data_IF_729057828746
#
_entry.id   IF_729057828746
#
_cell.length_a   1.000
_cell.length_b   1.000
_cell.length_c   1.000
_cell.angle_alpha   90.00
_cell.angle_beta   90.00
_cell.angle_gamma   90.00
#
_symmetry.space_group_name_H-M   'P 1'
#
loop_
_entity.id
_entity.type
_entity.pdbx_description
1 polymer ?
#
# COMPACT_ATOMS: atom_id res chain seq x y z
N UNK A 1 -45.01 -30.60 61.78
CA UNK A 1 -46.55 -30.30 61.03
C UNK A 1 -46.50 -30.73 60.02
N UNK A 2 -47.28 -31.82 59.57
CA UNK A 2 -48.26 -32.24 59.44
C UNK A 2 -48.70 -32.40 58.41
N UNK A 3 -49.24 -33.17 57.26
CA UNK A 3 -50.46 -33.63 56.18
C UNK A 3 -51.14 -32.47 54.91
N UNK A 4 -51.46 -33.16 53.88
CA UNK A 4 -52.24 -34.12 53.54
C UNK A 4 -52.49 -34.33 51.84
N UNK A 5 -51.73 -35.77 51.50
CA UNK A 5 -53.18 -36.34 50.63
C UNK A 5 -53.53 -35.55 49.30
N UNK A 6 -53.90 -36.36 48.59
CA UNK A 6 -54.16 -36.17 46.88
C UNK A 6 -55.61 -37.20 46.16
N UNK A 7 -56.12 -36.80 45.71
CA UNK A 7 -56.62 -37.37 44.07
C UNK A 7 -57.00 -36.60 43.36
N UNK A 8 -56.94 -37.54 41.62
CA UNK A 8 -57.46 -37.49 40.69
C UNK A 8 -58.83 -37.73 40.49
N UNK A 9 -59.39 -37.71 39.59
CA UNK A 9 -59.16 -37.50 37.79
C UNK A 9 -60.19 -36.98 36.89
N UNK A 10 -60.44 -37.24 35.59
CA UNK A 10 -60.60 -36.90 34.57
C UNK A 10 -61.85 -36.47 33.74
N UNK A 11 -61.78 -36.64 32.08
CA UNK A 11 -63.16 -36.39 31.26
C UNK A 11 -63.49 -35.07 30.45
N UNK A 12 -63.30 -35.13 29.32
CA UNK A 12 -63.86 -36.39 27.80
C UNK A 12 -63.38 -35.93 26.87
N UNK A 13 -62.94 -36.70 25.98
CA UNK A 13 -63.58 -36.59 24.48
C UNK A 13 -63.44 -35.29 23.44
N UNK A 14 -62.79 -35.47 22.46
CA UNK A 14 -62.95 -36.33 21.17
C UNK A 14 -62.07 -36.01 20.31
N UNK A 15 -62.36 -36.88 19.10
CA UNK A 15 -61.31 -37.24 17.88
C UNK A 15 -62.35 -37.07 16.92
N UNK A 16 -61.85 -37.06 15.41
CA UNK A 16 -60.60 -36.98 14.72
C UNK A 16 -60.23 -36.35 13.52
N UNK A 17 -59.48 -36.31 12.97
CA UNK A 17 -59.01 -36.19 10.97
C UNK A 17 -59.43 -34.99 10.14
N UNK A 18 -58.72 -34.37 9.79
CA UNK A 18 -57.82 -34.31 8.34
C UNK A 18 -58.77 -34.70 7.22
N UNK A 19 -58.00 -33.68 5.96
CA UNK A 19 -56.77 -33.41 5.63
C UNK A 19 -56.75 -32.19 4.49
N UNK A 20 -55.44 -31.79 4.45
CA UNK A 20 -55.34 -31.08 3.17
C UNK A 20 -55.80 -29.72 2.75
N UNK A 21 -55.27 -28.47 1.67
CA UNK A 21 -54.29 -28.30 0.95
C UNK A 21 -53.86 -27.52 0.55
N UNK A 22 -52.41 -26.91 0.70
CA UNK A 22 -51.55 -26.00 -0.49
C UNK A 22 -51.89 -24.38 -0.57
N UNK A 23 -50.61 -24.08 -1.10
CA UNK A 23 -49.96 -22.84 -2.45
C UNK A 23 -50.03 -21.57 -0.84
N UNK A 24 -48.82 -20.85 -1.50
CA UNK A 24 -48.98 -19.33 -1.66
C UNK A 24 -48.87 -18.56 -0.51
N UNK A 25 -47.98 -18.02 0.11
CA UNK A 25 -46.94 -16.84 -0.70
C UNK A 25 -47.65 -15.81 -1.06
N UNK A 26 -47.45 -14.52 0.09
CA UNK A 26 -47.02 -13.30 -0.37
C UNK A 26 -47.30 -11.86 0.83
N UNK A 27 -46.05 -11.40 0.78
CA UNK A 27 -45.37 -10.47 2.18
C UNK A 27 -46.76 -9.25 2.60
N UNK A 28 -46.91 -9.30 3.92
CA UNK A 28 -48.03 -8.74 4.04
C UNK A 28 -47.57 -6.85 4.26
N UNK A 29 -47.83 -6.57 3.18
CA UNK A 29 -48.01 -4.97 3.38
C UNK A 29 -49.30 -4.43 4.01
N UNK A 30 -48.71 -3.79 4.84
CA UNK A 30 -49.72 -2.72 5.45
C UNK A 30 -49.98 -1.76 5.01
N UNK A 31 -51.51 -1.76 4.64
CA UNK A 31 -51.59 -0.23 3.53
C UNK A 31 -52.32 0.65 4.78
N UNK A 32 -52.26 1.70 4.69
CA UNK A 32 -52.71 3.10 6.02
C UNK A 32 -53.50 3.29 4.90
N UNK A 33 -55.00 3.72 5.31
CA UNK A 33 -56.11 3.65 5.16
C UNK A 33 -55.94 5.14 5.05
N UNK A 34 -56.58 6.19 4.10
CA UNK A 34 -57.06 7.46 3.78
C UNK A 34 -55.90 8.97 3.51
N UNK A 35 -55.76 8.13 2.36
CA UNK A 35 -54.97 9.24 1.57
C UNK A 35 -56.11 9.66 0.29
N UNK A 36 -55.98 11.02 -0.05
CA UNK A 36 -57.12 11.85 -1.21
C UNK A 36 -56.95 10.93 -2.28
N UNK A 37 -57.94 10.67 -2.99
CA UNK A 37 -57.98 10.84 -5.05
C UNK A 37 -57.85 11.98 -5.79
N UNK A 38 -56.62 12.78 -5.68
CA UNK A 38 -56.67 13.83 -6.76
C UNK A 38 -56.05 13.35 -8.11
N UNK A 39 -56.52 12.89 -9.56
CA UNK A 39 -57.06 13.87 -10.14
C UNK A 39 -56.23 14.35 -11.19
N UNK A 40 -55.54 13.39 -12.33
CA UNK A 40 -55.02 14.14 -13.82
C UNK A 40 -53.80 14.80 -13.95
N UNK A 41 -52.96 14.04 -13.83
CA UNK A 41 -51.31 13.80 -14.53
C UNK A 41 -50.75 12.93 -14.87
N UNK A 42 -50.52 13.24 -16.11
CA UNK A 42 -49.85 12.25 -17.72
C UNK A 42 -48.88 11.40 -16.75
N UNK A 43 -49.01 9.94 -17.77
CA UNK A 43 -48.17 8.79 -17.54
C UNK A 43 -46.84 8.93 -18.13
N UNK A 44 -45.36 9.31 -17.57
CA UNK A 44 -44.38 9.13 -18.19
C UNK A 44 -44.04 7.68 -19.12
N UNK A 45 -44.06 8.19 -20.41
CA UNK A 45 -43.43 6.97 -20.77
C UNK A 45 -41.99 6.52 -20.49
N UNK A 46 -41.81 5.49 -20.07
CA UNK A 46 -40.55 4.88 -19.81
C UNK A 46 -39.84 4.68 -20.39
N UNK A 47 -38.95 5.24 -21.38
CA UNK A 47 -38.03 5.22 -22.58
C UNK A 47 -36.89 4.51 -21.52
N UNK A 48 -37.26 3.19 -21.86
CA UNK A 48 -35.87 1.89 -21.84
C UNK A 48 -34.50 2.34 -21.98
N UNK A 49 -33.78 3.38 -21.53
CA UNK A 49 -32.54 3.74 -22.01
C UNK A 49 -31.34 2.72 -22.34
N UNK A 50 -31.03 2.56 -22.66
CA UNK A 50 -29.74 1.04 -23.26
C UNK A 50 -28.56 1.66 -22.71
N UNK A 51 -28.45 2.56 -21.66
CA UNK A 51 -27.20 3.15 -20.48
C UNK A 51 -27.73 2.27 -19.51
N UNK A 52 -28.65 1.77 -18.64
CA UNK A 52 -28.76 1.48 -17.52
C UNK A 52 -28.10 0.43 -17.52
N UNK A 53 -28.66 -0.93 -18.22
CA UNK A 53 -28.32 -2.00 -18.33
C UNK A 53 -26.93 -2.64 -18.30
N UNK A 54 -25.76 -1.83 -18.72
CA UNK A 54 -24.65 -1.98 -18.55
C UNK A 54 -23.59 -1.18 -17.95
N UNK A 55 -24.04 -0.35 -16.91
CA UNK A 55 -23.66 -0.77 -15.25
C UNK A 55 -23.95 -1.16 -14.30
N UNK A 56 -24.27 -2.55 -14.81
CA UNK A 56 -24.58 -3.33 -12.98
C UNK A 56 -23.36 -4.27 -13.69
N UNK A 57 -22.91 -4.62 -14.88
CA UNK A 57 -22.16 -6.22 -14.50
C UNK A 57 -20.80 -5.84 -14.30
N UNK A 58 -19.97 -4.63 -14.19
CA UNK A 58 -18.81 -4.80 -13.87
C UNK A 58 -18.53 -4.00 -11.77
N UNK A 59 -19.17 -3.50 -11.77
CA UNK A 59 -19.36 -2.78 -10.65
C UNK A 59 -20.34 -4.20 -9.42
N UNK A 60 -20.71 -4.90 -9.77
CA UNK A 60 -21.67 -5.84 -8.93
C UNK A 60 -21.10 -7.15 -9.13
N UNK A 61 -20.04 -7.29 -9.82
CA UNK A 61 -19.27 -8.37 -9.78
C UNK A 61 -17.69 -7.93 -9.25
N UNK A 62 -17.60 -6.95 -9.12
CA UNK A 62 -16.04 -6.78 -8.59
C UNK A 62 -16.31 -6.54 -6.98
N UNK A 63 -17.82 -5.96 -6.66
CA UNK A 63 -17.88 -6.13 -5.28
C UNK A 63 -18.54 -7.36 -4.90
N UNK A 64 -18.87 -8.40 -5.92
CA UNK A 64 -18.67 -9.54 -5.29
C UNK A 64 -17.61 -10.66 -4.97
N UNK A 65 -16.43 -10.32 -5.89
CA UNK A 65 -15.51 -10.89 -5.77
C UNK A 65 -14.46 -10.26 -4.06
N UNK A 66 -14.44 -8.75 -4.15
CA UNK A 66 -14.75 -8.67 -3.02
C UNK A 66 -15.11 -8.82 -1.97
N UNK A 67 -16.68 -9.40 -2.22
CA UNK A 67 -17.50 -9.86 -1.22
C UNK A 67 -17.05 -11.39 -0.69
N UNK A 68 -17.29 -12.39 -1.53
CA UNK A 68 -16.06 -13.67 -1.61
C UNK A 68 -14.80 -13.74 -0.75
N UNK A 69 -14.12 -13.32 -0.77
CA UNK A 69 -13.15 -12.66 0.22
C UNK A 69 -14.02 -12.27 1.59
N UNK A 70 -14.54 -13.58 2.07
CA UNK A 70 -15.36 -13.29 3.15
C UNK A 70 -14.95 -12.36 4.18
N UNK A 71 -16.25 -10.86 3.88
CA UNK A 71 -15.79 -10.24 5.42
C UNK A 71 -15.49 -10.32 6.83
N UNK A 72 -16.24 -11.43 6.88
CA UNK A 72 -16.40 -12.38 8.46
C UNK A 72 -14.99 -13.26 8.45
N UNK A 73 -13.91 -13.84 7.59
CA UNK A 73 -13.11 -14.21 7.54
C UNK A 73 -11.94 -13.28 7.51
N UNK A 74 -12.04 -11.94 6.89
CA UNK A 74 -11.31 -11.09 6.81
C UNK A 74 -10.98 -10.29 8.31
N UNK A 75 -12.30 -10.02 8.93
CA UNK A 75 -12.54 -9.61 10.51
C UNK A 75 -11.91 -10.58 11.46
N UNK A 76 -11.87 -12.04 11.20
CA UNK A 76 -11.41 -12.59 12.15
C UNK A 76 -9.84 -12.97 12.20
N UNK A 77 -8.85 -12.45 11.52
CA UNK A 77 -7.21 -12.81 10.74
C UNK A 77 -6.43 -11.62 11.99
N UNK A 78 -6.53 -12.44 13.49
CA UNK A 78 -5.92 -11.75 14.48
C UNK A 78 -3.99 -11.76 13.78
N UNK A 79 -3.70 -10.78 14.26
CA UNK A 79 -1.99 -10.31 13.30
C UNK A 79 -1.19 -11.03 14.34
N UNK A 80 -0.51 -11.83 13.94
CA UNK A 80 1.11 -12.21 14.16
C UNK A 80 2.04 -11.90 15.03
N UNK A 81 2.60 -11.97 16.10
CA UNK A 81 4.18 -11.37 15.63
C UNK A 81 5.14 -10.76 14.65
N UNK A 82 4.87 -11.87 13.95
CA UNK A 82 6.08 -11.97 12.05
C UNK A 82 5.41 -10.90 11.34
N UNK A 83 4.18 -10.07 11.50
CA UNK A 83 3.47 -9.23 10.73
C UNK A 83 3.62 -7.89 11.48
N UNK A 84 3.65 -7.53 12.54
CA UNK A 84 4.45 -6.51 13.00
C UNK A 84 5.58 -6.41 12.43
N UNK A 85 6.58 -7.48 12.95
CA UNK A 85 8.42 -7.47 12.11
C UNK A 85 8.04 -7.01 11.08
N UNK A 86 7.73 -7.47 10.05
CA UNK A 86 7.23 -7.35 8.88
C UNK A 86 6.78 -5.54 8.15
N UNK A 87 5.83 -5.34 9.17
CA UNK A 87 5.72 -3.97 9.23
C UNK A 87 6.66 -3.24 9.54
N UNK A 88 7.42 -3.46 10.59
CA UNK A 88 8.58 -2.52 11.02
C UNK A 88 9.21 -2.30 10.21
N UNK A 89 10.03 -3.35 9.55
CA UNK A 89 10.68 -3.54 8.39
C UNK A 89 10.48 -2.43 7.14
N UNK A 90 9.26 -2.40 6.46
CA UNK A 90 8.71 -1.43 5.24
C UNK A 90 8.94 -0.15 5.71
N UNK A 91 8.05 0.21 7.31
CA UNK A 91 8.23 1.27 7.74
C UNK A 91 9.96 1.91 7.96
N UNK A 92 10.91 0.91 8.11
CA UNK A 92 12.16 1.82 7.95
C UNK A 92 12.57 2.19 6.39
N UNK A 93 12.44 1.38 5.42
CA UNK A 93 12.06 1.75 4.02
C UNK A 93 11.73 2.86 3.73
N UNK A 94 10.68 3.31 4.36
CA UNK A 94 9.43 4.44 4.35
C UNK A 94 10.62 5.78 5.22
N UNK A 95 10.78 5.45 6.04
CA UNK A 95 11.37 6.54 6.88
C UNK A 95 13.24 6.80 6.17
N UNK A 96 13.04 6.11 5.45
CA UNK A 96 14.71 5.94 4.57
C UNK A 96 14.71 6.76 3.82
N UNK A 97 13.49 6.39 2.65
CA UNK A 97 12.92 7.55 1.92
C UNK A 97 12.55 9.04 2.32
N UNK A 98 12.21 9.24 3.11
CA UNK A 98 11.75 10.33 3.46
C UNK A 98 13.07 11.27 4.12
N UNK A 99 14.11 10.69 4.77
CA UNK A 99 15.78 10.80 5.13
C UNK A 99 16.08 11.39 4.03
N UNK A 100 16.22 10.56 2.88
CA UNK A 100 16.89 11.07 1.57
C UNK A 100 16.22 11.74 0.42
N UNK A 101 15.02 12.52 0.84
CA UNK A 101 14.05 13.61 0.57
C UNK A 101 14.67 14.81 1.33
N UNK A 102 14.85 14.77 2.45
CA UNK A 102 14.69 15.99 3.21
C UNK A 102 16.37 16.04 3.28
N UNK A 103 17.15 15.20 2.86
CA UNK A 103 18.98 15.70 3.79
C UNK A 103 19.84 16.41 2.59
N UNK A 104 19.17 17.23 2.12
CA UNK A 104 19.99 18.35 1.45
C UNK A 104 19.43 19.67 1.47
N UNK A 105 18.53 20.20 2.15
CA UNK A 105 17.53 21.17 2.30
C UNK A 105 18.12 21.82 3.40
N UNK A 106 18.89 22.03 4.06
CA UNK A 106 19.81 22.86 4.88
C UNK A 106 20.55 24.08 3.84
N UNK A 107 19.97 25.03 4.50
CA UNK A 107 20.48 26.41 3.37
C UNK A 107 21.93 26.30 3.49
N UNK A 108 22.78 26.49 4.57
CA UNK A 108 24.06 26.81 4.22
C UNK A 108 25.06 25.54 3.24
N UNK A 109 24.06 24.50 3.18
CA UNK A 109 25.06 23.60 2.39
C UNK A 109 25.17 24.48 0.64
N UNK A 110 24.20 25.24 0.30
CA UNK A 110 24.12 25.46 -0.97
C UNK A 110 24.51 27.18 -0.90
N UNK A 111 24.39 27.93 0.09
CA UNK A 111 24.74 29.13 0.35
C UNK A 111 26.23 29.82 -0.23
N UNK A 112 26.42 30.83 -1.07
CA UNK A 112 27.16 31.64 -1.55
C UNK A 112 28.31 31.02 -2.15
N UNK A 113 28.41 29.76 -2.94
CA UNK A 113 29.27 29.02 -2.83
C UNK A 113 29.98 29.08 -4.30
N UNK A 114 29.33 29.84 -5.26
CA UNK A 114 30.26 30.72 -6.17
C UNK A 114 30.79 31.92 -5.81
N UNK A 115 31.17 32.17 -4.73
CA UNK A 115 32.15 33.63 -4.63
C UNK A 115 33.32 33.33 -4.46
N UNK A 116 34.07 34.05 -4.91
CA UNK A 116 35.91 33.66 -4.70
C UNK A 116 36.88 33.85 -3.61
N UNK A 117 35.82 34.16 -2.32
CA UNK A 117 36.18 33.91 -0.89
C UNK A 117 34.47 33.72 -0.08
N UNK A 118 35.08 32.36 0.34
CA UNK A 118 33.30 31.61 0.81
C UNK A 118 33.93 32.19 2.70
N UNK A 119 32.47 33.07 3.03
CA UNK A 119 32.57 32.92 4.54
C UNK A 119 32.55 31.45 5.25
N UNK A 120 33.28 31.82 6.36
CA UNK A 120 33.16 30.80 7.48
C UNK A 120 31.80 30.45 7.85
N UNK A 121 31.32 29.25 7.47
CA UNK A 121 29.99 28.70 7.58
C UNK A 121 28.91 28.38 6.42
N UNK A 122 29.85 28.97 5.32
CA UNK A 122 28.66 29.19 4.04
C UNK A 122 29.43 27.62 3.09
N UNK A 123 28.48 27.26 2.35
CA UNK A 123 28.79 26.49 0.92
C UNK A 123 29.94 25.01 1.90
N UNK A 124 29.05 24.27 2.85
CA UNK A 124 29.53 23.85 3.87
C UNK A 124 30.04 21.80 2.84
N UNK A 125 28.97 21.74 1.86
CA UNK A 125 29.30 20.08 1.06
C UNK A 125 30.50 20.52 0.26
N UNK A 126 29.95 21.04 -0.71
CA UNK A 126 31.48 21.15 -1.86
C UNK A 126 31.78 22.64 -2.15
N UNK A 127 33.31 23.07 -1.97
CA UNK A 127 33.46 24.83 -2.38
C UNK A 127 33.54 25.13 -3.55
N UNK A 128 32.72 26.11 -4.11
CA UNK A 128 32.98 26.36 -5.46
C UNK A 128 32.15 25.90 -6.68
N UNK A 129 31.24 25.22 -6.26
CA UNK A 129 29.86 25.13 -7.24
C UNK A 129 29.07 25.83 -7.75
N UNK A 130 28.57 25.62 -8.99
CA UNK A 130 27.30 26.87 -9.25
C UNK A 130 26.05 25.80 -9.18
N UNK A 131 24.70 26.70 -8.85
CA UNK A 131 23.70 26.45 -8.54
C UNK A 131 23.07 25.45 -9.80
N UNK A 132 23.97 24.96 -11.17
CA UNK A 132 23.37 24.00 -11.84
C UNK A 132 23.89 22.87 -11.10
N UNK A 133 24.86 22.26 -10.85
CA UNK A 133 25.24 21.60 -10.00
C UNK A 133 24.82 21.03 -9.07
N UNK A 134 24.77 22.01 -8.20
CA UNK A 134 23.60 21.39 -6.99
C UNK A 134 22.39 21.09 -7.28
N UNK A 135 21.31 21.95 -8.42
CA UNK A 135 20.09 21.29 -9.01
C UNK A 135 19.90 19.78 -9.36
N UNK A 136 21.62 19.74 -10.48
CA UNK A 136 21.47 18.62 -10.93
C UNK A 136 22.01 17.36 -9.45
N UNK A 137 22.67 17.78 -8.41
CA UNK A 137 22.89 17.00 -7.06
C UNK A 137 21.38 16.77 -6.69
N UNK A 138 20.24 17.58 -6.41
CA UNK A 138 18.79 17.52 -5.90
C UNK A 138 18.23 16.45 -6.92
N UNK A 139 18.16 17.13 -8.41
CA UNK A 139 17.15 16.35 -9.18
C UNK A 139 17.67 14.76 -9.75
N UNK A 140 19.03 14.50 -9.26
CA UNK A 140 19.43 13.28 -9.70
C UNK A 140 18.63 11.79 -8.60
N UNK A 141 18.28 12.46 -7.82
CA UNK A 141 17.62 11.61 -6.27
C UNK A 141 16.36 11.44 -7.34
N UNK A 142 15.50 12.00 -7.41
CA UNK A 142 14.11 12.28 -7.72
C UNK A 142 14.43 11.38 -9.67
N UNK A 143 15.52 11.73 -10.49
CA UNK A 143 15.64 10.82 -11.53
C UNK A 143 15.53 9.85 -11.20
N UNK A 144 16.44 9.42 -10.53
CA UNK A 144 16.74 7.78 -9.87
C UNK A 144 15.68 7.30 -9.12
N UNK A 145 14.96 7.53 -8.74
CA UNK A 145 12.94 7.21 -8.06
C UNK A 145 12.12 7.29 -9.08
N UNK A 146 12.56 7.69 -10.06
CA UNK A 146 11.51 7.33 -10.98
C UNK A 146 12.29 6.55 -12.17
N UNK A 147 13.13 6.07 -12.40
CA UNK A 147 14.01 4.48 -12.95
C UNK A 147 13.92 3.91 -11.53
N UNK A 148 13.59 4.16 -10.69
CA UNK A 148 13.80 2.38 -9.71
C UNK A 148 12.17 2.19 -9.34
N UNK A 149 10.89 3.67 -9.77
CA UNK A 149 9.83 2.76 -9.40
C UNK A 149 9.83 2.10 -10.20
N UNK A 150 9.62 2.50 -11.69
CA UNK A 150 8.90 1.92 -12.88
C UNK A 150 9.71 0.36 -13.02
N UNK A 151 11.39 0.31 -12.87
CA UNK A 151 11.69 -0.89 -13.30
C UNK A 151 11.71 -1.90 -11.66
N UNK A 152 11.12 -1.74 -10.72
CA UNK A 152 11.00 -1.98 -9.81
C UNK A 152 9.49 -3.69 -9.89
N UNK A 153 8.97 -3.27 -10.49
CA UNK A 153 7.72 -4.17 -10.42
C UNK A 153 8.66 -5.77 -10.87
N UNK A 154 9.08 -5.55 -12.18
CA UNK A 154 9.78 -7.27 -12.87
C UNK A 154 10.63 -7.91 -11.68
N UNK A 155 11.62 -7.38 -10.85
CA UNK A 155 11.87 -8.27 -10.14
C UNK A 155 11.56 -8.59 -8.82
N UNK A 156 10.41 -7.55 -8.62
CA UNK A 156 9.42 -7.80 -7.33
C UNK A 156 8.47 -8.92 -7.28
N UNK A 157 7.96 -9.31 -8.93
CA UNK A 157 7.65 -10.44 -9.22
C UNK A 157 8.12 -11.71 -10.05
N UNK A 158 9.44 -11.79 -10.23
CA UNK A 158 10.45 -12.54 -10.51
C UNK A 158 11.12 -13.14 -9.12
N UNK A 159 11.68 -12.02 -8.29
CA UNK A 159 12.40 -12.81 -6.93
C UNK A 159 11.58 -13.24 -5.99
N UNK A 160 10.03 -12.43 -5.91
CA UNK A 160 9.67 -12.03 -4.65
C UNK A 160 10.01 -10.68 -4.55
N UNK A 161 9.02 -10.10 -3.51
CA UNK A 161 8.89 -8.82 -2.65
C UNK A 161 10.08 -8.59 -1.78
N UNK A 162 9.96 -9.42 -0.92
CA UNK A 162 11.48 -9.78 0.12
C UNK A 162 12.77 -9.62 -0.19
N UNK A 163 12.87 -10.39 -1.48
CA UNK A 163 14.50 -10.64 -1.74
C UNK A 163 14.91 -9.49 -2.64
N UNK A 164 13.41 -8.67 -3.18
CA UNK A 164 13.50 -7.57 -3.87
C UNK A 164 14.24 -6.36 -3.32
N UNK A 165 13.23 -6.40 -1.49
CA UNK A 165 14.03 -5.09 -1.03
C UNK A 165 14.91 -5.31 -0.51
N UNK A 166 15.54 -7.32 -0.37
CA UNK A 166 16.95 -7.38 0.17
C UNK A 166 18.17 -6.83 -0.77
N UNK A 167 17.77 -7.20 -2.12
CA UNK A 167 19.05 -6.69 -3.13
C UNK A 167 18.50 -5.51 -3.21
N UNK A 168 17.70 -4.04 -2.82
CA UNK A 168 17.87 -2.96 -2.87
C UNK A 168 18.11 -2.24 -1.73
N UNK A 169 18.31 -2.97 -0.36
CA UNK A 169 18.87 -2.58 0.61
C UNK A 169 20.71 -2.70 0.32
N UNK A 170 21.28 -3.27 -0.55
CA UNK A 170 22.59 -3.22 -1.43
C UNK A 170 22.83 -2.27 -2.05
N UNK A 171 21.61 -2.09 -3.07
CA UNK A 171 22.35 -0.72 -3.36
C UNK A 171 21.72 0.57 -3.28
N UNK A 172 20.87 0.62 -2.16
CA UNK A 172 20.78 1.66 -1.23
C UNK A 172 22.44 2.04 -0.27
N UNK A 173 23.24 0.90 0.42
CA UNK A 173 24.50 0.81 0.86
C UNK A 173 25.29 1.17 -0.03
N UNK A 174 25.37 0.68 -1.23
CA UNK A 174 26.40 1.26 -2.62
C UNK A 174 25.92 2.72 -2.88
N UNK A 175 25.07 3.53 -3.39
CA UNK A 175 24.74 4.37 -3.24
C UNK A 175 24.78 5.66 -1.91
N UNK A 176 24.92 5.18 -0.96
CA UNK A 176 25.01 6.07 -0.01
C UNK A 176 26.60 5.59 0.54
N UNK A 177 27.00 4.96 0.39
CA UNK A 177 28.96 5.02 0.26
C UNK A 177 29.36 5.76 -0.64
N UNK A 178 28.71 5.79 -1.92
CA UNK A 178 29.21 6.63 -2.86
C UNK A 178 29.10 7.98 -2.65
N UNK A 179 28.18 8.24 -2.00
CA UNK A 179 27.25 9.85 -1.59
C UNK A 179 28.33 10.23 -0.20
N UNK A 180 28.79 9.24 0.47
CA UNK A 180 29.32 9.75 1.80
C UNK A 180 31.30 9.53 1.64
N UNK A 181 31.46 9.05 0.55
CA UNK A 181 32.71 9.26 0.15
C UNK A 181 33.58 10.40 -0.64
N UNK A 182 32.56 10.91 -1.58
CA UNK A 182 32.56 11.58 -2.35
C UNK A 182 33.13 13.34 -1.73
N UNK A 183 34.01 13.51 -3.18
CA UNK A 183 34.57 15.01 -3.05
C UNK A 183 34.68 16.11 -3.84
N UNK A 184 33.47 15.30 -4.70
CA UNK A 184 33.46 16.17 -5.92
C UNK A 184 31.82 16.04 -6.04
N UNK A 185 30.96 17.25 -6.32
CA UNK A 185 29.50 17.27 -6.92
C UNK A 185 29.05 16.37 -7.75
N UNK A 186 30.06 15.86 -9.04
CA UNK A 186 29.51 15.41 -10.03
C UNK A 186 29.70 13.79 -9.46
N UNK A 187 30.49 13.38 -8.77
CA UNK A 187 30.12 11.97 -7.94
C UNK A 187 29.40 11.67 -7.10
N UNK A 188 28.70 12.78 -5.93
CA UNK A 188 27.95 12.99 -5.40
C UNK A 188 26.55 12.64 -6.09
N UNK A 189 26.49 13.45 -6.96
CA UNK A 189 25.06 13.53 -8.13
C UNK A 189 25.24 11.77 -8.77
N UNK A 190 25.97 11.09 -8.99
CA UNK A 190 26.07 9.66 -9.28
C UNK A 190 25.60 8.85 -7.97
N UNK A 191 26.39 8.78 -6.87
CA UNK A 191 25.50 8.43 -5.90
C UNK A 191 23.96 8.64 -5.34
N UNK A 192 23.62 9.81 -5.42
CA UNK A 192 22.15 10.41 -5.70
C UNK A 192 21.07 9.88 -6.72
N UNK A 193 21.73 9.53 -7.75
CA UNK A 193 21.20 8.57 -8.81
C UNK A 193 21.02 6.81 -8.50
N UNK A 194 22.06 6.66 -8.09
CA UNK A 194 21.76 5.05 -7.02
C UNK A 194 21.04 5.21 -5.88
N UNK A 195 21.35 5.93 -4.93
CA UNK A 195 20.21 6.04 -4.00
C UNK A 195 18.88 6.36 -3.87
N UNK A 196 18.18 6.95 -5.21
CA UNK A 196 17.25 6.74 -5.64
C UNK A 196 16.50 6.49 -6.21
N UNK A 197 17.56 5.09 -7.04
CA UNK A 197 16.82 4.20 -7.75
C UNK A 197 16.15 3.31 -6.88
N UNK A 198 17.38 3.10 -5.06
CA UNK A 198 16.79 2.51 -4.34
C UNK A 198 15.79 2.45 -3.64
N UNK A 199 15.62 3.88 -3.12
CA UNK A 199 14.52 4.45 -2.26
C UNK A 199 13.52 4.12 -3.37
N UNK A 200 13.35 4.84 -4.33
CA UNK A 200 12.39 4.73 -5.69
C UNK A 200 11.24 2.71 -5.64
N UNK A 201 12.12 1.78 -5.89
CA UNK A 201 11.96 0.97 -5.96
C UNK A 201 11.79 0.12 -4.35
N UNK A 202 12.29 0.37 -3.31
CA UNK A 202 11.50 0.30 -2.10
C UNK A 202 10.50 0.73 -1.65
N UNK A 203 10.54 2.04 -1.91
CA UNK A 203 8.69 2.73 -1.75
C UNK A 203 7.68 1.96 -2.45
N UNK A 204 7.75 1.73 -3.11
CA UNK A 204 6.66 0.76 -4.09
C UNK A 204 6.51 -0.74 -3.57
N UNK A 205 7.79 -1.26 -3.62
CA UNK A 205 7.64 -3.07 -3.13
C UNK A 205 7.55 -2.97 -1.75
N UNK A 206 7.59 -1.49 -0.86
CA UNK A 206 6.68 -2.07 0.31
C UNK A 206 5.03 -1.65 0.27
N UNK A 207 4.55 -0.77 -0.25
CA UNK A 207 3.53 -0.63 -0.72
C UNK A 207 2.90 -1.92 -0.90
N UNK A 208 3.34 -2.65 -2.21
CA UNK A 208 2.79 -3.85 -2.99
C UNK A 208 3.03 -5.04 -1.78
N UNK A 209 4.19 -5.58 -0.68
CA UNK A 209 4.28 -6.28 0.20
C UNK A 209 3.12 -5.78 1.26
N UNK A 210 3.22 -4.54 1.97
CA UNK A 210 2.00 -4.24 2.97
C UNK A 210 0.72 -4.19 2.19
N UNK A 211 -0.07 -4.46 1.12
CA UNK A 211 -1.01 -4.58 0.49
C UNK A 211 -1.28 -6.25 0.91
N UNK A 212 -0.36 -6.92 0.29
CA UNK A 212 -0.10 -8.12 0.51
C UNK A 212 -0.44 -9.30 1.35
N UNK A 213 0.21 -8.51 2.41
CA UNK A 213 -0.15 -9.32 3.77
C UNK A 213 -0.82 -8.74 4.91
N UNK A 214 -1.30 -7.81 4.24
CA UNK A 214 -2.30 -7.22 5.23
C UNK A 214 -3.83 -7.73 5.22
N UNK A 215 -4.32 -7.55 6.31
CA UNK A 215 -6.16 -7.99 6.88
C UNK A 215 -6.76 -7.15 5.67
N UNK A 216 -7.67 -6.83 5.49
CA UNK A 216 -8.69 -5.93 4.69
C UNK A 216 -8.98 -4.77 5.57
N UNK A 217 -9.38 -4.81 6.61
CA UNK A 217 -9.45 -4.32 8.26
C UNK A 217 -8.30 -3.16 8.44
N UNK A 218 -6.86 -3.63 8.35
CA UNK A 218 -5.93 -2.98 8.78
C UNK A 218 -5.17 -2.23 7.48
N UNK A 219 -5.56 -2.61 6.23
CA UNK A 219 -4.56 -2.28 5.03
C UNK A 219 -4.16 -0.86 5.14
N UNK A 220 -5.59 0.18 5.23
CA UNK A 220 -5.41 1.59 5.44
C UNK A 220 -4.60 2.20 5.96
N UNK A 221 -4.67 1.42 7.49
CA UNK A 221 -3.59 2.10 8.65
C UNK A 221 -2.01 1.88 8.11
N UNK A 222 -2.01 0.75 7.46
CA UNK A 222 -0.48 0.30 7.44
C UNK A 222 -0.18 1.34 6.30
N UNK A 223 -1.03 1.33 5.09
CA UNK A 223 -0.30 2.27 3.78
C UNK A 223 -0.59 3.40 4.35
N UNK A 224 -1.44 4.31 5.18
CA UNK A 224 -0.75 5.23 5.91
C UNK A 224 0.62 5.50 6.94
N UNK A 225 0.51 4.39 7.42
CA UNK A 225 1.99 4.13 8.26
C UNK A 225 3.11 4.43 7.38
N UNK A 226 2.90 3.71 6.21
CA UNK A 226 4.61 4.09 4.96
C UNK A 226 4.61 5.50 5.43
N UNK A 227 3.39 6.18 4.90
CA UNK A 227 3.39 8.11 4.71
C UNK A 227 3.94 8.37 6.10
N UNK A 228 3.77 8.25 7.05
CA UNK A 228 3.60 8.53 7.91
C UNK A 228 5.25 8.18 8.58
N UNK A 229 5.87 6.84 8.15
CA UNK A 229 7.44 6.99 8.15
C UNK A 229 7.81 7.74 7.24
N UNK A 230 7.80 8.10 5.89
CA UNK A 230 8.48 9.35 5.60
C UNK A 230 7.91 10.46 5.37
N UNK A 231 7.56 11.01 6.41
CA UNK A 231 7.43 11.99 7.52
C UNK A 231 8.16 12.36 8.39
N UNK A 232 8.47 11.51 9.45
CA UNK A 232 9.47 11.28 10.27
C UNK A 232 10.26 11.02 9.79
N UNK A 233 11.06 10.12 8.50
CA UNK A 233 12.29 10.42 8.21
C UNK A 233 12.31 12.09 7.55
N UNK A 234 11.84 12.40 7.35
CA UNK A 234 12.07 14.27 6.40
C UNK A 234 12.17 15.03 7.99
N UNK A 235 11.25 14.74 8.90
CA UNK A 235 11.22 15.60 10.53
C UNK A 235 12.35 15.21 11.20
N UNK A 236 13.28 14.08 11.29
CA UNK A 236 14.14 13.75 11.70
C UNK A 236 15.48 13.86 11.06
N UNK A 237 15.63 14.28 9.88
CA UNK A 237 16.75 14.83 9.42
C UNK A 237 16.56 16.60 9.50
N UNK A 238 15.28 17.09 9.47
CA UNK A 238 15.54 18.54 10.06
C UNK A 238 15.90 18.53 11.37
N UNK A 239 15.53 17.81 12.28
CA UNK A 239 15.89 18.12 13.48
C UNK A 239 17.37 17.50 13.65
N UNK A 240 18.00 16.67 12.99
CA UNK A 240 19.70 16.50 12.81
C UNK A 240 19.93 17.94 12.67
N UNK A 241 19.39 18.44 11.58
CA UNK A 241 20.07 19.95 10.75
C UNK A 241 20.02 20.63 11.90
N UNK A 242 19.18 20.71 13.20
CA UNK A 242 19.31 21.85 14.21
C UNK A 242 20.28 20.95 14.77
N UNK A 243 20.70 20.00 15.18
CA UNK A 243 21.60 19.84 16.18
C UNK A 243 23.38 19.54 15.65
N UNK A 244 23.23 19.13 14.89
CA UNK A 244 24.54 19.08 13.79
C UNK A 244 24.82 20.14 13.91
N UNK A 245 25.97 21.23 14.23
CA UNK A 245 26.10 22.50 14.41
C UNK A 245 27.10 22.41 12.60
N UNK A 246 27.43 23.81 12.11
CA UNK A 246 27.83 24.15 11.05
C UNK A 246 29.26 23.40 10.05
N UNK A 247 29.57 22.36 11.42
CA UNK A 247 30.54 21.92 10.61
C UNK A 247 30.54 20.27 9.67
N UNK A 248 32.23 19.62 9.11
CA UNK A 248 31.90 18.70 8.49
C UNK A 248 30.80 17.84 8.32
N UNK A 249 30.09 17.85 9.59
CA UNK A 249 28.90 16.67 9.93
C UNK A 249 27.79 16.27 8.77
N UNK A 250 28.21 17.02 7.56
CA UNK A 250 27.09 16.39 6.79
C UNK A 250 27.25 15.05 6.20
N UNK A 251 28.71 14.87 6.11
CA UNK A 251 28.95 13.00 5.79
C UNK A 251 28.56 12.23 6.33
N UNK A 252 28.20 12.56 8.08
CA UNK A 252 27.40 11.73 9.02
C UNK A 252 25.72 11.61 8.63
N UNK A 253 25.41 12.48 8.07
CA UNK A 253 24.29 12.70 7.35
C UNK A 253 23.79 12.02 6.47
N UNK A 254 24.74 12.28 5.33
CA UNK A 254 24.91 11.35 4.20
C UNK A 254 24.96 9.72 4.62
N UNK A 255 25.85 10.05 5.62
CA UNK A 255 26.23 8.39 5.83
C UNK A 255 25.27 7.18 6.39
N UNK A 256 24.45 8.32 7.14
CA UNK A 256 22.72 7.61 8.09
C UNK A 256 22.30 6.86 6.79
N UNK A 257 21.86 6.66 5.91
CA UNK A 257 21.10 5.68 5.09
C UNK A 257 21.85 4.77 4.62
N UNK A 258 23.61 4.86 4.75
CA UNK A 258 24.28 3.55 4.76
C UNK A 258 23.73 2.20 6.19
N UNK A 259 23.58 2.86 7.29
CA UNK A 259 23.32 2.34 8.83
C UNK A 259 21.73 1.62 8.07
N UNK A 260 21.17 2.34 8.37
CA UNK A 260 19.71 1.93 7.85
C UNK A 260 19.54 0.71 6.78
N UNK A 261 20.22 0.87 5.84
CA UNK A 261 20.24 -0.07 4.79
C UNK A 261 20.78 -0.87 5.24
N UNK A 262 22.10 -1.15 6.20
CA UNK A 262 22.31 -2.61 6.79
C UNK A 262 21.73 -3.42 8.01
N UNK A 263 20.81 -2.15 8.68
CA UNK A 263 20.29 -2.77 9.15
C UNK A 263 19.22 -3.49 9.03
N UNK A 264 18.35 -2.93 7.49
CA UNK A 264 17.16 -3.18 6.55
C UNK A 264 17.98 -4.46 6.28
N UNK A 265 18.97 -4.80 5.55
CA UNK A 265 19.38 -6.22 4.92
C UNK A 265 19.64 -7.14 6.05
N UNK A 266 19.72 -7.07 6.97
CA UNK A 266 19.98 -8.20 8.40
C UNK A 266 18.59 -8.40 8.90
N UNK A 267 17.98 -7.88 8.79
CA UNK A 267 16.32 -7.53 9.83
C UNK A 267 15.14 -8.39 8.60
N UNK A 268 15.61 -8.11 6.98
CA UNK A 268 14.89 -8.87 6.01
C UNK A 268 14.13 -10.54 6.37
N UNK A 269 15.40 -11.20 6.23
CA UNK A 269 15.29 -12.74 6.48
C UNK A 269 14.39 -13.31 7.68
N UNK A 270 14.47 -11.96 8.66
CA UNK A 270 13.46 -12.69 9.55
C UNK A 270 12.01 -12.12 9.05
N UNK A 271 11.56 -11.96 8.26
CA UNK A 271 10.00 -11.06 7.64
C UNK A 271 9.68 -12.12 7.03
N UNK A 272 8.25 -12.02 6.87
CA UNK A 272 7.22 -13.12 5.92
C UNK A 272 7.53 -12.95 5.32
N UNK A 273 7.39 -14.47 3.91
CA UNK A 273 6.98 -13.80 2.17
C UNK A 273 6.01 -13.83 1.51
N UNK A 274 5.86 -12.92 1.01
CA UNK A 274 3.97 -12.35 0.68
C UNK A 274 3.21 -14.00 0.14
N UNK A 275 2.22 -14.22 1.03
CA UNK A 275 1.52 -15.69 0.54
C UNK A 275 1.13 -15.78 -1.63
N UNK A 276 0.76 -14.34 -1.44
CA UNK A 276 0.18 -13.90 -2.72
C UNK A 276 1.35 -14.28 -4.04
N UNK A 277 2.42 -13.95 -3.71
CA UNK A 277 3.50 -14.43 -4.61
C UNK A 277 3.88 -16.10 -4.32
N UNK A 278 3.68 -16.22 -3.43
CA UNK A 278 4.04 -17.90 -3.54
C UNK A 278 2.99 -18.58 -4.00
N UNK A 279 1.63 -18.51 -4.23
CA UNK A 279 0.58 -18.88 -4.76
C UNK A 279 0.64 -18.63 -6.19
N UNK A 280 0.72 -17.24 -6.96
CA UNK A 280 1.46 -16.83 -8.02
C UNK A 280 2.46 -17.43 -8.66
N UNK A 281 3.62 -17.97 -7.64
CA UNK A 281 4.42 -19.22 -7.95
C UNK A 281 4.04 -20.53 -8.35
N UNK A 282 3.17 -21.09 -7.93
CA UNK A 282 3.03 -22.30 -7.46
C UNK A 282 3.28 -23.17 -6.40
N UNK A 283 3.70 -22.09 -4.92
CA UNK A 283 4.22 -22.82 -4.31
C UNK A 283 3.40 -22.55 -3.06
N UNK A 284 1.63 -23.56 -3.07
CA UNK A 284 0.75 -23.67 -2.47
C UNK A 284 1.23 -23.88 -0.50
N UNK A 285 2.01 -25.07 -0.63
CA UNK A 285 2.41 -25.81 0.87
C UNK A 285 3.21 -24.56 1.70
N UNK A 286 3.84 -23.37 0.75
CA UNK A 286 4.91 -22.91 1.29
C UNK A 286 4.02 -21.23 1.78
N UNK A 287 2.95 -21.23 0.51
CA UNK A 287 2.00 -20.08 1.26
C UNK A 287 1.41 -20.24 1.86
N UNK A 288 0.88 -21.37 2.25
CA UNK A 288 0.21 -21.87 3.38
C UNK A 288 0.58 -21.99 4.78
N UNK A 289 1.73 -22.45 4.84
CA UNK A 289 2.50 -21.85 5.67
C UNK A 289 3.16 -20.94 6.76
N UNK A 290 3.67 -19.68 5.90
CA UNK A 290 3.40 -18.20 5.59
C UNK A 290 1.83 -17.87 5.95
N UNK A 291 1.14 -18.16 5.84
CA UNK A 291 -0.34 -17.76 5.98
C UNK A 291 -0.61 -18.00 7.50
N UNK A 292 -0.26 -19.14 7.93
CA UNK A 292 -0.40 -19.49 9.32
C UNK A 292 0.55 -19.48 10.45
N UNK A 293 2.06 -18.64 9.31
CA UNK A 293 2.48 -18.02 10.66
C UNK A 293 2.61 -16.30 10.73
N UNK A 294 1.60 -15.69 9.43
CA UNK A 294 1.18 -14.57 9.50
C UNK A 294 -0.06 -14.05 10.51
N UNK A 295 -0.73 -15.64 10.73
CA UNK A 295 -2.07 -15.07 11.44
C UNK A 295 -2.36 -16.09 12.66
N UNK A 296 -2.73 -15.71 13.28
CA UNK A 296 -3.10 -16.59 14.42
C UNK A 296 -4.88 -17.03 14.24
N UNK A 297 -5.61 -18.31 15.04
CA UNK A 297 -6.03 -19.57 14.29
C UNK A 297 -7.28 -19.30 13.50
N UNK A 298 -6.80 -19.48 12.42
CA UNK A 298 -8.18 -19.07 11.13
C UNK A 298 -7.98 -20.33 10.23
N UNK A 299 -8.96 -20.23 9.30
CA UNK A 299 -9.31 -21.52 8.34
C UNK A 299 -8.61 -21.28 7.53
N UNK A 300 -7.43 -21.81 7.55
CA UNK A 300 -6.38 -20.97 6.54
C UNK A 300 -6.31 -21.57 5.37
N UNK A 301 -6.62 -22.79 5.18
CA UNK A 301 -7.47 -23.19 3.74
C UNK A 301 -8.49 -22.58 2.93
N UNK A 302 -9.58 -22.12 3.61
CA UNK A 302 -10.33 -21.23 2.80
C UNK A 302 -9.39 -20.10 1.72
N UNK A 303 -8.93 -20.23 2.53
CA UNK A 303 -8.38 -18.31 2.64
C UNK A 303 -7.07 -18.48 1.35
N UNK A 304 -6.34 -19.70 1.43
CA UNK A 304 -5.48 -19.58 0.79
C UNK A 304 -6.10 -20.23 -1.02
N UNK A 305 -7.50 -21.47 -0.50
CA UNK A 305 -7.76 -21.77 -1.62
C UNK A 305 -9.01 -20.62 -3.10
N UNK A 306 -9.45 -19.58 -1.67
CA UNK A 306 -9.54 -18.15 -2.26
C UNK A 306 -8.81 -16.81 -3.12
N UNK A 307 -7.50 -17.72 -2.93
CA UNK A 307 -5.90 -17.16 -3.36
C UNK A 307 -5.69 -17.51 -4.48
N UNK A 308 -6.19 -18.96 -4.42
CA UNK A 308 -5.44 -19.57 -5.81
C UNK A 308 -6.83 -19.62 -6.87
N UNK A 309 -8.10 -19.63 -6.69
CA UNK A 309 -8.92 -18.96 -7.56
C UNK A 309 -8.66 -17.72 -7.51
N UNK A 310 -8.72 -16.68 -7.19
CA UNK A 310 -8.63 -15.42 -7.60
C UNK A 310 -7.33 -15.21 -8.48
N UNK A 311 -6.30 -15.86 -8.76
CA UNK A 311 -5.44 -15.95 -9.69
C UNK A 311 -5.33 -16.78 -10.41
N UNK A 312 -5.99 -17.63 -10.58
CA UNK A 312 -6.76 -18.31 -12.09
C UNK A 312 -7.41 -17.58 -13.02
N UNK A 313 -8.49 -16.62 -11.93
CA UNK A 313 -9.10 -15.95 -12.84
C UNK A 313 -8.74 -14.58 -13.66
N UNK A 314 -7.23 -14.32 -12.52
CA UNK A 314 -6.22 -12.77 -13.68
C UNK A 314 -5.61 -13.34 -14.40
N UNK A 315 -4.56 -14.87 -14.23
CA UNK A 315 -4.24 -15.43 -15.72
C UNK A 315 -4.89 -15.76 -16.52
N UNK A 316 -6.40 -16.09 -16.23
CA UNK A 316 -7.51 -15.95 -17.79
C UNK A 316 -7.67 -14.62 -18.11
N UNK A 317 -8.01 -13.66 -17.07
CA UNK A 317 -8.17 -12.18 -17.85
C UNK A 317 -6.79 -11.52 -18.52
N UNK A 318 -5.29 -12.13 -17.98
CA UNK A 318 -4.44 -11.40 -18.94
C UNK A 318 -3.81 -12.41 -19.78
N UNK A 319 -3.76 -13.42 -19.94
CA UNK A 319 -3.56 -14.65 -21.03
C UNK A 319 -3.51 -14.07 -22.54
N UNK A 320 -1.74 -13.71 -23.00
CA UNK A 320 -1.85 -13.11 -24.03
C UNK A 320 -1.96 -11.45 -24.39
N UNK A 321 -2.65 -10.75 -23.41
CA UNK A 321 -2.10 -9.55 -23.45
C UNK A 321 -0.71 -8.71 -22.88
N UNK A 322 -0.30 -8.45 -23.68
CA UNK A 322 1.05 -7.32 -23.50
C UNK A 322 0.46 -6.39 -22.29
N UNK A 323 1.16 -6.78 -21.09
CA UNK A 323 0.51 -5.72 -20.08
C UNK A 323 1.34 -4.14 -19.85
N UNK A 324 2.09 -3.85 -20.88
CA UNK A 324 2.25 -2.26 -21.35
C UNK A 324 1.35 -1.89 -22.32
N UNK A 325 0.84 -2.46 -23.11
CA UNK A 325 -0.44 -2.04 -24.28
C UNK A 325 -1.68 -2.51 -23.18
N UNK A 326 -2.09 -3.28 -22.51
CA UNK A 326 -3.72 -3.40 -21.73
C UNK A 326 -3.51 -1.97 -20.88
N UNK A 327 -2.87 -1.50 -20.25
CA UNK A 327 -2.87 -0.12 -19.47
C UNK A 327 -3.06 0.61 -20.29
N UNK A 328 -2.74 0.92 -21.32
CA UNK A 328 -3.68 2.17 -22.29
C UNK A 328 -4.86 1.67 -23.13
N UNK A 329 -5.66 0.55 -22.81
CA UNK A 329 -7.02 0.15 -23.26
C UNK A 329 -7.74 0.81 -22.68
N UNK A 330 -8.94 0.72 -23.59
CA UNK A 330 -10.22 1.43 -23.35
C UNK A 330 -10.66 0.67 -21.73
N UNK A 331 -10.36 -0.21 -21.27
CA UNK A 331 -10.70 -1.02 -20.26
C UNK A 331 -10.11 -0.55 -18.95
N UNK A 332 -8.85 0.07 -19.15
CA UNK A 332 -8.13 0.76 -17.95
C UNK A 332 -8.06 2.23 -18.23
N UNK A 333 -7.82 2.72 -19.32
CA UNK A 333 -8.02 4.20 -19.63
C UNK A 333 -8.89 5.35 -18.13
N UNK A 334 -9.32 5.52 -17.86
CA UNK A 334 -10.31 5.92 -16.91
C UNK A 334 -9.59 5.78 -16.01
N UNK A 335 -9.34 4.69 -15.17
CA UNK A 335 -8.88 4.47 -13.85
C UNK A 335 -6.75 5.12 -14.00
N UNK A 336 -6.21 5.02 -15.49
CA UNK A 336 -4.78 6.10 -15.97
C UNK A 336 -5.63 6.99 -15.25
N UNK A 337 -6.23 7.69 -15.91
CA UNK A 337 -6.45 9.66 -16.41
C UNK A 337 -6.34 9.79 -14.65
N UNK A 338 -7.62 8.81 -13.92
CA UNK A 338 -7.45 9.06 -12.29
C UNK A 338 -6.68 9.30 -11.47
N UNK A 339 -5.34 8.14 -11.53
CA UNK A 339 -4.16 8.37 -11.26
C UNK A 339 -3.18 9.05 -11.69
N UNK A 340 -3.22 9.17 -12.91
CA UNK A 340 -2.23 10.46 -13.20
C UNK A 340 -2.98 11.95 -12.97
N UNK A 341 -3.84 12.60 -12.96
CA UNK A 341 -4.75 13.55 -12.25
C UNK A 341 -4.02 13.72 -10.97
N UNK A 342 -3.94 12.75 -10.11
CA UNK A 342 -4.01 12.76 -8.66
C UNK A 342 -2.78 12.80 -8.09
N UNK A 343 -2.23 11.71 -8.99
CA UNK A 343 -0.16 12.04 -8.56
C UNK A 343 0.52 13.19 -8.92
N UNK A 344 -0.21 14.03 -10.01
CA UNK A 344 0.02 14.81 -10.35
C UNK A 344 -0.25 16.42 -9.42
N UNK A 345 -1.24 16.35 -8.86
CA UNK A 345 -2.14 17.32 -8.08
C UNK A 345 -0.90 16.63 -6.54
N UNK A 346 -0.74 15.79 -6.12
CA UNK A 346 -0.12 15.65 -4.95
C UNK A 346 1.34 16.25 -5.36
N UNK A 347 1.82 16.55 -6.42
CA UNK A 347 2.68 17.16 -6.70
C UNK A 347 2.79 18.61 -7.45
N UNK A 348 1.99 19.09 -7.87
CA UNK A 348 1.54 20.32 -7.91
C UNK A 348 0.64 21.09 -7.00
N UNK A 349 0.45 20.28 -5.93
CA UNK A 349 0.34 21.18 -4.58
C UNK A 349 1.56 22.19 -3.92
N UNK A 350 2.64 21.84 -4.31
CA UNK A 350 3.95 22.26 -3.78
C UNK A 350 4.20 21.84 -2.99
N UNK A 351 4.03 20.96 -2.23
CA UNK A 351 4.35 20.45 -1.11
C UNK A 351 6.82 20.05 -0.89
N UNK A 352 6.79 19.65 -1.99
CA UNK A 352 7.98 19.72 -2.30
C UNK A 352 9.14 20.82 -2.13
N UNK A 353 8.17 22.03 -2.87
CA UNK A 353 8.78 23.18 -2.93
C UNK A 353 8.51 23.92 -1.60
N UNK A 354 7.77 23.65 -0.56
CA UNK A 354 7.92 24.28 0.78
C UNK A 354 9.00 23.40 1.87
N UNK A 355 8.79 21.71 1.41
CA UNK A 355 10.23 21.25 2.15
C UNK A 355 11.48 21.73 1.71
N UNK A 356 11.83 22.13 0.28
CA UNK A 356 12.91 22.50 -0.26
C UNK A 356 13.76 23.59 0.06
N UNK A 357 13.16 24.81 0.15
CA UNK A 357 13.33 25.98 -0.24
C UNK A 357 12.94 27.15 1.56
#
# INVERSE_FOLDING_TARGET
MATTAIPSPPVHADRPTEPSTATNNEDAYIAIRNSPKDTGLEQPRASTSWRASRRSTSRVRLSRLESMMHEEHAKALIPAPILWVTIVVALMGSFQFGWLLSQLNFRPFNNGCAAKAIEEGTCIMFPHHSGNEWTMAVSGWILGGAIGAMGSGAPADKFGRQKTIMMNAIIMVVGGIVEAVSSEIYLFSVGRVISGIASGAAINVCNVLISEISPTNMRGMFSTGLQVGVAFGSLAVTTVHYFVGLGSGWRILVGFPIVLGIAQFLLIPFTSKSPVWLVAHGHHDLAHKELKRLYRPCNTEAILNAMIAAHEEEVKETAGINTWAALFSKKYRKQLIIAIVLCSAQQLCGINAVMYY
#
